data_IF_659956142048
#
_entry.id   IF_659956142048
#
_cell.length_a   1.000
_cell.length_b   1.000
_cell.length_c   1.000
_cell.angle_alpha   90.00
_cell.angle_beta   90.00
_cell.angle_gamma   90.00
#
_symmetry.space_group_name_H-M   'P 1'
#
loop_
_entity.id
_entity.type
_entity.pdbx_description
1 polymer ?
#
# COMPACT_ATOMS: atom_id res chain seq x y z
N UNK A 1 -5.94 16.34 -55.98
CA UNK A 1 -4.93 15.91 -54.99
C UNK A 1 -4.93 16.14 -53.64
N UNK A 2 -5.48 15.11 -52.81
CA UNK A 2 -6.44 15.02 -51.16
C UNK A 2 -5.21 14.82 -50.46
N UNK A 3 -4.81 15.27 -49.27
CA UNK A 3 -3.95 14.50 -48.31
C UNK A 3 -4.99 14.20 -47.38
N UNK A 4 -4.82 12.70 -47.02
CA UNK A 4 -5.31 11.80 -46.39
C UNK A 4 -5.34 11.90 -44.92
N UNK A 5 -6.36 11.93 -44.01
CA UNK A 5 -6.02 12.02 -42.91
C UNK A 5 -5.98 10.60 -42.27
N UNK A 6 -5.23 10.74 -40.87
CA UNK A 6 -4.92 9.57 -39.77
C UNK A 6 -3.73 8.87 -40.25
N UNK A 7 -2.84 9.99 -39.16
CA UNK A 7 -2.56 7.59 -38.41
C UNK A 7 -2.61 8.59 -37.08
N UNK A 8 -3.20 8.09 -35.82
CA UNK A 8 -3.13 8.63 -34.82
C UNK A 8 -2.46 8.00 -33.89
N UNK A 9 -0.95 7.74 -33.85
CA UNK A 9 -0.25 7.02 -33.35
C UNK A 9 0.71 7.88 -31.97
N UNK A 10 -0.60 8.12 -30.80
CA UNK A 10 -0.05 8.44 -29.43
C UNK A 10 0.26 7.39 -29.08
N UNK A 11 1.12 6.80 -28.63
CA UNK A 11 1.46 5.50 -28.11
C UNK A 11 3.15 6.19 -27.38
N UNK A 12 2.73 5.72 -25.85
CA UNK A 12 3.73 5.26 -25.03
C UNK A 12 4.47 6.56 -24.72
N UNK A 13 3.54 7.48 -23.53
CA UNK A 13 4.54 7.94 -22.75
C UNK A 13 3.99 8.51 -21.32
N UNK A 14 3.00 7.98 -20.68
CA UNK A 14 2.35 7.63 -19.45
C UNK A 14 3.19 7.85 -18.57
N UNK A 15 4.32 8.84 -18.24
CA UNK A 15 5.23 9.15 -17.49
C UNK A 15 4.20 9.11 -16.05
N UNK A 16 5.17 8.65 -15.08
CA UNK A 16 4.57 8.70 -13.68
C UNK A 16 3.02 8.63 -12.54
N UNK A 17 2.20 8.88 -13.43
CA UNK A 17 0.93 9.12 -12.82
C UNK A 17 0.06 8.30 -12.60
N UNK A 18 -0.13 7.59 -11.30
CA UNK A 18 -0.79 6.34 -10.30
C UNK A 18 -2.08 6.79 -10.70
N UNK A 19 -3.30 6.26 -10.96
CA UNK A 19 -4.79 6.57 -10.94
C UNK A 19 -5.00 5.66 -9.83
N UNK A 20 -5.66 5.88 -8.97
CA UNK A 20 -6.07 5.15 -8.05
C UNK A 20 -7.89 5.07 -8.05
N UNK A 21 -8.32 4.22 -7.50
CA UNK A 21 -9.87 3.99 -7.50
C UNK A 21 -10.42 3.69 -6.30
N UNK A 22 -11.59 4.55 -5.65
CA UNK A 22 -12.37 3.87 -4.66
C UNK A 22 -12.87 1.77 -4.87
N UNK A 23 -12.46 1.40 -4.47
CA UNK A 23 -13.06 -0.29 -4.66
C UNK A 23 -11.56 -1.24 -4.95
N UNK A 24 -10.65 -0.69 -5.63
CA UNK A 24 -9.37 -1.45 -6.58
C UNK A 24 -8.82 -1.63 -4.95
N UNK A 25 -7.78 -2.38 -5.51
CA UNK A 25 -6.23 -3.07 -4.80
C UNK A 25 -5.24 -2.35 -5.28
N UNK A 26 -4.54 -0.99 -3.90
CA UNK A 26 -3.30 -1.28 -4.50
C UNK A 26 -1.84 -2.04 -3.56
N UNK A 27 -0.92 -2.20 -3.50
CA UNK A 27 0.45 -2.88 -2.45
C UNK A 27 0.95 -1.52 -2.07
N UNK A 28 1.06 -1.65 -1.01
CA UNK A 28 2.07 -1.07 0.43
C UNK A 28 2.99 -1.50 0.53
N UNK A 29 4.44 -1.12 -0.26
CA UNK A 29 5.51 -1.81 0.30
C UNK A 29 6.49 -0.53 1.49
N UNK A 30 6.40 -0.90 2.81
CA UNK A 30 7.12 -0.28 3.90
C UNK A 30 8.62 -0.16 3.56
N UNK A 31 9.27 1.49 3.70
CA UNK A 31 10.51 1.68 3.59
C UNK A 31 11.17 2.05 4.88
N UNK A 32 10.13 3.38 5.72
CA UNK A 32 11.30 3.73 7.22
C UNK A 32 10.12 4.13 8.22
N UNK A 33 9.89 3.76 9.15
CA UNK A 33 8.96 4.60 10.37
C UNK A 33 9.83 5.93 10.55
N UNK A 34 9.24 6.77 10.76
CA UNK A 34 9.11 8.22 11.07
C UNK A 34 8.33 8.54 12.08
N UNK A 35 8.83 9.52 12.50
CA UNK A 35 8.12 10.15 14.07
C UNK A 35 8.84 9.29 15.29
N UNK A 36 8.41 9.65 16.23
CA UNK A 36 8.68 9.86 17.83
C UNK A 36 7.31 9.85 18.81
N UNK A 37 7.57 9.03 19.72
CA UNK A 37 5.91 8.90 20.82
C UNK A 37 6.03 10.24 21.17
N UNK A 38 4.97 11.08 21.14
CA UNK A 38 5.09 12.04 21.87
C UNK A 38 4.55 11.47 23.17
N UNK A 39 3.71 10.48 23.62
CA UNK A 39 3.54 9.37 24.83
C UNK A 39 4.78 8.15 25.07
N UNK A 40 5.53 8.57 24.75
CA UNK A 40 6.74 7.50 25.32
C UNK A 40 6.40 5.75 25.11
N UNK A 41 5.22 5.89 24.14
CA UNK A 41 5.34 4.09 23.71
C UNK A 41 5.80 3.73 22.86
N UNK A 42 5.90 2.49 22.67
CA UNK A 42 6.82 1.69 21.45
C UNK A 42 6.63 1.97 20.03
N UNK A 43 6.98 2.10 19.16
CA UNK A 43 6.21 1.81 17.68
C UNK A 43 5.37 1.02 17.17
N UNK A 44 4.21 0.85 16.74
CA UNK A 44 3.91 0.26 16.29
C UNK A 44 4.17 -1.33 15.80
N UNK A 45 3.77 -2.63 15.90
CA UNK A 45 4.31 -4.09 15.28
C UNK A 45 4.26 -3.96 13.77
N UNK A 46 4.97 -3.47 13.06
CA UNK A 46 5.02 -3.54 11.59
C UNK A 46 4.64 -4.88 11.17
N UNK A 47 4.92 -5.98 11.81
CA UNK A 47 4.66 -7.24 11.20
C UNK A 47 2.95 -7.51 11.12
N UNK A 48 2.26 -6.77 12.21
CA UNK A 48 0.78 -6.95 12.17
C UNK A 48 -0.11 -6.21 10.69
N UNK A 49 0.50 -5.30 10.29
CA UNK A 49 0.17 -4.54 9.23
C UNK A 49 1.03 -4.85 7.76
N UNK A 50 2.08 -5.20 7.81
CA UNK A 50 3.43 -5.65 6.99
C UNK A 50 3.63 -6.98 7.62
N UNK A 51 2.75 -8.31 6.90
CA UNK A 51 2.97 -9.24 7.72
C UNK A 51 4.73 -9.91 7.21
N UNK A 52 4.61 -9.18 6.10
CA UNK A 52 6.35 -9.50 5.03
C UNK A 52 7.41 -8.92 5.26
N UNK A 53 7.22 -7.44 6.19
CA UNK A 53 8.22 -6.63 6.32
C UNK A 53 9.47 -6.75 7.16
N UNK A 54 10.72 -6.56 6.69
CA UNK A 54 12.17 -6.16 7.22
C UNK A 54 11.76 -5.10 8.50
N UNK A 55 11.00 -6.22 9.09
CA UNK A 55 11.02 -5.42 10.94
C UNK A 55 12.75 -5.26 11.27
N UNK A 56 13.03 -3.76 11.64
CA UNK A 56 14.50 -3.69 12.11
C UNK A 56 14.75 -3.91 13.70
N UNK A 57 13.45 -4.43 14.54
CA UNK A 57 13.40 -4.48 16.16
C UNK A 57 13.15 -5.72 16.61
N UNK A 58 12.51 -6.48 15.74
CA UNK A 58 12.28 -7.75 16.33
C UNK A 58 12.51 -9.46 16.04
N UNK A 59 13.05 -9.73 16.43
CA UNK A 59 13.21 -11.14 16.58
C UNK A 59 11.69 -11.82 16.46
N UNK A 60 10.98 -12.76 15.94
CA UNK A 60 10.15 -13.40 16.26
C UNK A 60 9.46 -14.03 16.98
N UNK A 61 9.02 -13.77 18.22
CA UNK A 61 8.39 -14.22 19.15
C UNK A 61 7.20 -15.05 18.61
N UNK A 62 7.20 -16.68 18.57
CA UNK A 62 6.65 -18.02 18.41
C UNK A 62 5.42 -17.83 18.98
N UNK A 63 4.44 -17.82 18.02
CA UNK A 63 3.24 -18.41 19.05
C UNK A 63 1.80 -16.96 19.59
N UNK A 64 2.02 -16.58 18.21
CA UNK A 64 0.70 -15.33 17.72
C UNK A 64 -0.16 -16.66 16.91
N UNK A 65 -1.26 -17.41 17.61
CA UNK A 65 -2.02 -17.61 17.26
C UNK A 65 -3.03 -17.02 15.95
N UNK A 66 -3.65 -17.32 14.58
CA UNK A 66 -4.18 -16.82 13.73
C UNK A 66 -5.59 -16.28 14.04
N UNK A 67 -5.21 -15.90 15.06
CA UNK A 67 -6.44 -15.34 14.87
C UNK A 67 -7.44 -13.77 14.70
N UNK A 68 -7.80 -13.97 13.66
CA UNK A 68 -9.21 -13.52 12.81
C UNK A 68 -8.41 -11.87 12.72
N UNK A 69 -7.45 -11.41 11.97
CA UNK A 69 -6.99 -9.82 12.14
C UNK A 69 -8.17 -9.04 11.39
N UNK A 70 -8.84 -8.56 11.96
CA UNK A 70 -10.01 -7.66 12.08
C UNK A 70 -9.54 -6.54 10.56
N UNK A 71 -10.32 -6.74 9.79
CA UNK A 71 -9.44 -5.92 8.74
C UNK A 71 -9.81 -4.15 9.40
N UNK A 72 -8.42 -3.93 9.50
CA UNK A 72 -8.18 -2.42 9.70
C UNK A 72 -8.04 -1.59 8.68
N UNK A 73 -8.69 -0.32 8.95
CA UNK A 73 -8.98 0.91 8.16
C UNK A 73 -7.57 1.97 8.42
N UNK A 74 -6.75 2.41 7.57
CA UNK A 74 -5.48 3.20 7.56
C UNK A 74 -5.88 4.11 6.99
N UNK A 75 -4.91 5.43 7.30
CA UNK A 75 -4.85 6.70 6.18
C UNK A 75 -3.50 6.50 5.81
N UNK A 76 -3.30 6.51 4.66
CA UNK A 76 -2.32 6.96 3.24
C UNK A 76 -2.56 8.37 3.12
N UNK A 77 -1.20 9.12 3.20
CA UNK A 77 -0.98 10.13 2.39
C UNK A 77 -0.33 10.43 1.57
N UNK A 78 -0.41 10.48 0.13
CA UNK A 78 0.35 10.83 -1.19
C UNK A 78 0.78 11.91 -0.83
N UNK A 79 2.34 11.56 -1.47
CA UNK A 79 3.40 12.80 -1.05
C UNK A 79 3.60 13.34 -2.23
N UNK A 80 4.05 11.96 -2.91
CA UNK A 80 4.36 12.35 -4.58
C UNK A 80 4.13 11.01 -5.64
N UNK A 81 4.09 10.77 -6.63
CA UNK A 81 3.55 9.37 -7.71
C UNK A 81 4.23 8.49 -6.75
N UNK A 82 3.69 7.32 -6.76
CA UNK A 82 4.07 6.12 -6.09
C UNK A 82 5.30 6.25 -5.12
N UNK A 83 4.49 7.07 -4.12
CA UNK A 83 4.88 7.41 -2.53
C UNK A 83 4.31 7.79 -1.77
N UNK A 84 3.58 7.80 -0.56
CA UNK A 84 3.10 8.15 0.90
C UNK A 84 3.68 8.07 1.79
N UNK A 85 2.67 8.60 2.91
CA UNK A 85 3.06 8.12 4.47
C UNK A 85 1.66 7.26 4.91
N UNK A 86 1.79 6.40 5.27
CA UNK A 86 0.93 5.48 6.05
C UNK A 86 0.56 5.74 8.21
N UNK A 87 -0.29 6.51 8.40
CA UNK A 87 -0.27 6.78 9.80
C UNK A 87 -0.91 5.55 10.69
N UNK A 88 0.07 5.85 11.65
CA UNK A 88 -0.38 4.49 12.81
C UNK A 88 0.00 5.52 14.01
N UNK A 89 -1.45 5.89 14.71
CA UNK A 89 -1.31 6.78 15.83
C UNK A 89 -0.18 8.26 15.38
N UNK A 90 0.57 8.29 16.58
CA UNK A 90 1.46 9.14 16.07
C UNK A 90 3.02 8.98 15.42
N UNK A 91 3.22 7.53 14.80
CA UNK A 91 3.80 7.64 13.94
C UNK A 91 3.22 7.34 12.55
N UNK A 92 3.97 7.65 11.55
CA UNK A 92 3.92 7.56 10.29
C UNK A 92 5.24 6.54 9.42
N UNK A 93 5.05 5.51 8.90
CA UNK A 93 5.07 5.07 7.79
C UNK A 93 5.50 5.20 6.37
N UNK A 94 6.99 5.25 6.32
CA UNK A 94 7.07 5.97 4.66
C UNK A 94 6.58 4.60 3.86
N UNK A 95 6.00 4.53 2.69
CA UNK A 95 5.76 3.61 1.88
C UNK A 95 5.65 3.80 0.51
N UNK A 96 6.53 2.87 -0.19
CA UNK A 96 5.70 3.16 -1.29
C UNK A 96 4.45 2.39 -2.08
N UNK A 97 4.05 3.42 -2.92
CA UNK A 97 2.27 2.84 -3.23
C UNK A 97 2.36 2.29 -4.49
N UNK A 98 2.13 1.02 -4.36
CA UNK A 98 2.21 0.26 -6.16
C UNK A 98 1.07 0.05 -6.23
N UNK A 99 0.74 0.66 -7.97
CA UNK A 99 -0.89 -0.21 -8.49
C UNK A 99 -0.75 -1.51 -8.76
N UNK A 100 -1.35 -2.34 -8.87
CA UNK A 100 -1.32 -3.78 -8.54
C UNK A 100 -1.43 -4.88 -10.17
N UNK A 101 -1.40 -3.69 -11.28
CA UNK A 101 -1.40 -3.80 -12.95
C UNK A 101 0.43 -4.21 -12.83
N UNK A 102 1.03 -3.84 -11.55
CA UNK A 102 2.60 -3.99 -11.78
C UNK A 102 2.84 -5.19 -10.92
N UNK A 103 3.94 -5.55 -10.84
CA UNK A 103 4.34 -6.82 -10.61
C UNK A 103 4.64 -6.08 -9.11
N UNK A 104 3.88 -6.77 -8.37
CA UNK A 104 3.74 -6.52 -6.76
C UNK A 104 5.39 -7.39 -5.84
N UNK A 105 6.04 -6.78 -5.22
CA UNK A 105 7.24 -7.53 -4.49
C UNK A 105 6.69 -8.02 -3.60
N UNK A 106 6.96 -9.47 -3.06
CA UNK A 106 6.80 -10.36 -2.52
C UNK A 106 6.35 -9.90 -1.17
N UNK A 107 7.33 -8.79 -0.35
CA UNK A 107 7.43 -8.00 1.18
C UNK A 107 6.12 -6.60 1.04
N UNK A 108 5.70 -6.46 -0.52
CA UNK A 108 4.35 -5.39 -0.36
C UNK A 108 3.40 -6.23 -0.01
N UNK A 109 2.53 -5.17 0.33
CA UNK A 109 0.94 -6.08 1.28
C UNK A 109 -0.10 -5.30 0.53
N UNK A 110 -1.01 -5.99 0.31
CA UNK A 110 -2.15 -5.82 -0.47
C UNK A 110 -3.26 -4.71 0.20
N UNK A 111 -3.65 -3.76 0.05
CA UNK A 111 -4.76 -3.06 0.83
C UNK A 111 -6.03 -2.73 -0.07
N UNK A 112 -7.38 -2.72 0.12
CA UNK A 112 -8.45 -2.23 -0.75
C UNK A 112 -8.73 -0.83 -0.32
N UNK A 113 -8.73 0.04 -1.23
CA UNK A 113 -9.23 1.49 -1.12
C UNK A 113 -10.59 1.54 -0.67
N UNK A 114 -10.50 2.13 0.33
CA UNK A 114 -12.07 2.44 1.14
C UNK A 114 -12.75 3.81 0.34
N UNK A 115 -12.05 4.85 0.62
CA UNK A 115 -12.15 6.33 -0.18
C UNK A 115 -10.52 7.22 -0.45
N UNK A 116 -11.19 8.13 -1.27
CA UNK A 116 -10.08 9.18 -1.88
C UNK A 116 -10.59 10.55 -1.12
N UNK A 117 -9.72 11.15 -0.98
CA UNK A 117 -10.07 12.78 -0.55
C UNK A 117 -9.28 13.59 -1.02
N UNK A 118 -8.66 13.84 -2.39
CA UNK A 118 -7.38 14.60 -2.83
C UNK A 118 -5.98 13.36 -2.83
N UNK A 119 -4.86 14.36 -1.87
CA UNK A 119 -3.47 13.40 -1.18
C UNK A 119 -4.37 12.29 -0.29
N UNK A 120 -5.32 12.20 0.48
CA UNK A 120 -5.81 11.39 1.33
C UNK A 120 -6.39 10.23 1.32
N UNK A 121 -5.46 8.84 1.22
CA UNK A 121 -6.34 7.63 1.15
C UNK A 121 -6.57 6.75 2.02
N UNK A 122 -8.22 6.15 2.03
CA UNK A 122 -8.29 5.37 3.35
C UNK A 122 -7.99 4.35 2.89
N UNK A 123 -7.57 3.15 3.67
CA UNK A 123 -6.97 1.86 2.71
C UNK A 123 -7.61 0.84 3.91
N UNK A 124 -8.18 -0.37 3.64
CA UNK A 124 -8.66 -1.59 4.86
C UNK A 124 -7.59 -2.50 4.01
N UNK A 125 -7.11 -2.89 5.28
CA UNK A 125 -5.89 -4.00 5.00
C UNK A 125 -7.28 -5.64 4.50
N UNK A 126 -6.55 -5.74 3.36
CA UNK A 126 -7.38 -7.07 2.82
C UNK A 126 -6.60 -8.25 3.66
N UNK A 127 -7.08 -9.26 3.80
CA UNK A 127 -6.73 -10.55 4.53
C UNK A 127 -7.56 -10.77 2.95
N UNK A 128 -6.09 -10.91 2.02
CA UNK A 128 -5.76 -11.67 0.99
C UNK A 128 -4.93 -13.01 1.52
N UNK A 129 -5.92 -14.02 1.96
CA UNK A 129 -5.44 -15.20 2.26
C UNK A 129 -4.72 -15.68 1.18
N UNK A 130 -3.16 -15.73 0.75
CA UNK A 130 -2.69 -16.01 -0.95
C UNK A 130 -3.09 -17.62 -1.17
N UNK A 131 -3.42 -18.33 -0.40
CA UNK A 131 -3.82 -19.83 -0.81
C UNK A 131 -5.38 -19.94 -1.25
N UNK A 132 -6.32 -19.11 -1.11
CA UNK A 132 -7.79 -19.44 -1.24
C UNK A 132 -8.22 -18.42 -2.42
N UNK A 133 -7.36 -17.94 -3.37
CA UNK A 133 -7.88 -17.51 -4.58
C UNK A 133 -7.17 -17.75 -5.96
N UNK A 134 -6.28 -18.71 -5.95
CA UNK A 134 -5.49 -20.08 -6.33
C UNK A 134 -6.45 -21.61 -6.95
N UNK A 135 -7.76 -21.42 -6.69
CA UNK A 135 -8.32 -22.44 -7.49
C UNK A 135 -9.41 -21.75 -7.99
N UNK A 136 -9.06 -21.62 -9.10
CA UNK A 136 -10.57 -21.09 -10.21
C UNK A 136 -10.10 -21.81 -11.74
#
# INVERSE_FOLDING_TARGET
MTPARDDSARSAGSDGVIELFVGQVLALFPLRVKGGPTSGLPPPALRRIFPRSRDPGHSPRSGADPARVRARTYTVVADAPGHGFLTLGDYQVEVVILPLDVSTPPQATVFRIASISGRVIKVTGAVIDPLMDAAG
#
